data_IF_838684010411
#
_entry.id   IF_838684010411
#
_cell.length_a   1.000
_cell.length_b   1.000
_cell.length_c   1.000
_cell.angle_alpha   90.00
_cell.angle_beta   90.00
_cell.angle_gamma   90.00
#
_symmetry.space_group_name_H-M   'P 1'
#
loop_
_entity.id
_entity.type
_entity.pdbx_description
1 polymer ?
#
# COMPACT_ATOMS: atom_id res chain seq x y z
N UNK A 1 -4.65 -2.10 -24.75
CA UNK A 1 -4.19 -1.72 -23.55
C UNK A 1 -4.51 -2.74 -22.08
N UNK A 2 -3.80 -3.43 -22.39
CA UNK A 2 -4.17 -4.67 -21.43
C UNK A 2 -3.78 -4.03 -19.82
N UNK A 3 -4.27 -3.71 -18.95
CA UNK A 3 -3.82 -3.68 -18.05
C UNK A 3 -3.74 -4.60 -17.44
N UNK A 4 -2.30 -5.54 -16.93
CA UNK A 4 -2.29 -6.99 -16.03
C UNK A 4 -3.65 -6.95 -15.31
N UNK A 5 -4.44 -7.73 -15.50
CA UNK A 5 -5.46 -8.43 -14.10
C UNK A 5 -4.69 -7.98 -12.93
N UNK A 6 -5.17 -7.59 -11.75
CA UNK A 6 -4.58 -7.62 -10.73
C UNK A 6 -3.99 -6.15 -10.20
N UNK A 7 -3.79 -5.15 -11.29
CA UNK A 7 -3.28 -3.87 -10.62
C UNK A 7 -3.78 -2.44 -10.92
N UNK A 8 -3.64 -1.41 -10.56
CA UNK A 8 -4.39 -0.26 -10.58
C UNK A 8 -2.96 1.02 -10.23
N UNK A 9 -3.77 2.24 -10.55
CA UNK A 9 -3.06 3.32 -10.38
C UNK A 9 -3.07 3.90 -8.97
N UNK A 10 -2.06 4.55 -8.68
CA UNK A 10 -1.87 4.34 -7.12
C UNK A 10 -1.79 5.95 -6.80
N UNK A 11 -2.32 6.87 -6.22
CA UNK A 11 -2.35 8.08 -6.27
C UNK A 11 -1.81 8.18 -4.87
N UNK A 12 -0.57 8.43 -4.58
CA UNK A 12 -0.10 8.70 -3.16
C UNK A 12 -0.12 9.95 -2.86
N UNK A 13 -0.69 9.66 -1.13
CA UNK A 13 -1.17 11.33 -0.21
C UNK A 13 -0.10 11.21 0.49
N UNK A 14 0.95 10.26 1.35
CA UNK A 14 1.70 10.47 1.79
C UNK A 14 2.79 9.07 2.16
N UNK A 15 4.02 9.77 1.93
CA UNK A 15 5.57 8.73 1.42
C UNK A 15 6.29 8.74 3.02
N UNK A 16 7.02 7.87 3.38
CA UNK A 16 8.06 7.50 3.97
C UNK A 16 9.02 6.77 3.72
N UNK A 17 10.42 6.72 4.13
CA UNK A 17 11.63 6.03 4.03
C UNK A 17 12.03 5.32 5.57
N UNK A 18 11.54 4.00 5.63
CA UNK A 18 12.23 3.71 6.69
C UNK A 18 13.41 2.36 6.88
N UNK A 19 14.82 2.36 7.10
CA UNK A 19 15.60 1.89 7.26
C UNK A 19 15.92 1.26 5.58
N UNK A 20 15.47 1.76 4.58
CA UNK A 20 15.71 1.82 2.84
C UNK A 20 14.42 1.36 2.50
N UNK A 21 13.33 0.91 3.42
CA UNK A 21 11.95 0.50 2.83
C UNK A 21 10.95 1.55 2.55
N UNK A 22 11.00 1.74 1.92
CA UNK A 22 9.80 2.71 1.28
C UNK A 22 8.26 2.35 1.55
N UNK A 23 7.42 3.69 2.57
CA UNK A 23 5.86 3.23 2.97
C UNK A 23 5.52 4.05 2.09
N UNK A 24 4.10 4.02 1.77
CA UNK A 24 2.86 4.83 0.91
C UNK A 24 2.00 4.52 2.12
N UNK A 25 1.28 5.70 1.72
CA UNK A 25 -0.24 5.97 2.26
C UNK A 25 -0.41 6.30 0.75
N UNK A 26 -1.75 6.06 0.13
CA UNK A 26 -2.88 6.44 -0.75
C UNK A 26 -3.67 5.88 -1.30
N UNK A 27 -4.47 6.57 -2.59
CA UNK A 27 -5.91 6.06 -2.78
C UNK A 27 -5.49 5.35 -3.89
N UNK A 28 -6.75 4.57 -4.55
CA UNK A 28 -6.87 3.79 -5.79
C UNK A 28 -8.33 3.23 -5.96
N UNK A 29 -8.37 2.86 -7.26
CA UNK A 29 -9.46 1.76 -7.19
C UNK A 29 -9.07 0.15 -7.67
N UNK A 30 -9.51 -0.37 -6.31
CA UNK A 30 -9.69 -1.95 -6.55
C UNK A 30 -10.63 -2.35 -6.87
N UNK A 31 -11.14 -3.28 -7.73
CA UNK A 31 -12.22 -3.10 -8.65
C UNK A 31 -12.10 -4.67 -7.83
N UNK A 32 -11.56 -5.37 -7.40
CA UNK A 32 -11.85 -6.75 -6.55
C UNK A 32 -12.64 -6.91 -5.48
N UNK A 33 -11.75 -6.01 -4.85
CA UNK A 33 -12.38 -5.58 -3.31
C UNK A 33 -13.07 -4.57 -3.41
N UNK A 34 -14.33 -4.16 -4.17
CA UNK A 34 -14.91 -2.69 -4.26
C UNK A 34 -15.74 -2.24 -3.36
N UNK A 35 -15.72 -1.95 -1.88
CA UNK A 35 -15.30 -0.63 -2.50
C UNK A 35 -14.29 0.01 -1.59
N UNK A 36 -13.26 -1.00 -1.99
CA UNK A 36 -11.52 -0.18 -0.83
C UNK A 36 -11.01 0.63 -1.98
N UNK A 37 -10.29 1.82 -0.82
CA UNK A 37 -10.16 3.17 -1.80
C UNK A 37 -8.68 3.55 -1.13
N UNK A 38 -8.55 3.31 0.05
CA UNK A 38 -7.48 3.64 0.43
C UNK A 38 -5.86 2.53 0.52
N UNK A 39 -5.10 2.47 0.90
CA UNK A 39 -3.85 1.64 0.74
C UNK A 39 -2.80 2.05 1.62
N UNK A 40 -2.14 1.05 2.35
CA UNK A 40 -0.98 0.87 2.61
C UNK A 40 -0.22 0.39 1.94
N UNK A 41 1.11 0.60 1.64
CA UNK A 41 2.03 -0.32 0.55
C UNK A 41 3.45 0.32 1.36
N UNK A 42 4.31 -0.91 1.22
CA UNK A 42 5.92 -0.92 1.49
C UNK A 42 6.29 -1.82 0.72
N UNK A 43 7.76 -1.05 0.57
CA UNK A 43 8.54 -2.28 0.08
C UNK A 43 8.57 -1.90 -1.58
N UNK A 44 8.97 -2.95 -2.48
CA UNK A 44 8.92 -2.21 -4.00
C UNK A 44 7.26 -2.84 -4.42
N UNK A 45 6.48 -2.68 -4.32
CA UNK A 45 5.22 -2.84 -4.19
C UNK A 45 4.46 -1.48 -5.25
N UNK A 46 4.72 -0.18 -5.32
CA UNK A 46 4.83 0.57 -6.12
C UNK A 46 5.37 0.46 -7.31
N UNK A 47 5.04 0.20 -8.46
CA UNK A 47 5.58 -0.08 -9.44
C UNK A 47 5.12 1.01 -10.61
N UNK A 48 6.28 1.95 -10.74
CA UNK A 48 6.09 2.81 -12.10
C UNK A 48 4.05 3.78 -11.56
N UNK A 49 3.60 3.78 -10.71
CA UNK A 49 2.33 4.19 -9.95
C UNK A 49 1.48 3.28 -10.32
N UNK A 50 1.92 2.29 -10.53
CA UNK A 50 0.86 1.08 -10.50
C UNK A 50 0.94 0.17 -9.25
N UNK A 51 0.21 0.00 -7.95
CA UNK A 51 0.31 -0.99 -7.68
C UNK A 51 -1.17 -2.39 -7.19
N UNK A 52 -1.10 -3.43 -6.66
CA UNK A 52 -1.16 -4.46 -6.88
C UNK A 52 -2.83 -4.13 -6.18
N UNK A 53 -3.67 -4.75 -6.58
CA UNK A 53 -5.42 -4.71 -6.35
C UNK A 53 -5.64 -5.85 -5.11
N UNK A 54 -4.46 -6.62 -4.32
CA UNK A 54 -5.35 -7.18 -3.90
C UNK A 54 -4.19 -7.50 -3.04
N UNK A 55 -4.53 -8.00 -1.89
CA UNK A 55 -3.98 -7.80 -0.07
C UNK A 55 -2.76 -8.73 -0.27
N UNK A 56 -1.73 -8.35 0.32
CA UNK A 56 -0.42 -8.92 0.21
C UNK A 56 0.65 -8.43 1.64
N UNK A 57 1.32 -8.78 2.29
CA UNK A 57 1.70 -8.88 3.61
C UNK A 57 2.87 -9.49 4.00
N UNK A 58 3.82 -9.35 3.59
CA UNK A 58 5.11 -9.75 3.52
C UNK A 58 6.10 -8.94 4.41
N UNK A 59 7.34 -9.81 5.26
CA UNK A 59 7.64 -8.40 5.98
C UNK A 59 8.97 -7.37 5.61
N UNK A 60 9.12 -7.09 4.34
CA UNK A 60 9.88 -6.49 3.42
C UNK A 60 9.42 -5.73 2.68
N UNK A 61 7.94 -6.20 1.87
CA UNK A 61 7.12 -5.83 0.79
C UNK A 61 5.85 -6.03 1.00
N UNK A 62 4.59 -4.94 1.05
CA UNK A 62 3.20 -5.73 1.06
C UNK A 62 2.52 -4.39 0.76
N UNK A 63 1.12 -5.25 0.36
CA UNK A 63 0.39 -3.72 0.34
C UNK A 63 -1.12 -4.34 0.53
N UNK A 64 -1.44 -3.17 1.67
CA UNK A 64 -2.88 -4.03 2.11
C UNK A 64 -4.07 -2.93 2.37
N UNK A 65 -5.20 -3.16 1.18
CA UNK A 65 -6.31 -2.22 1.34
C UNK A 65 -7.53 -2.03 2.15
N UNK A 66 -7.78 -0.78 2.34
CA UNK A 66 -8.72 -0.14 3.22
C UNK A 66 -10.00 0.09 2.60
N UNK A 67 -11.46 0.05 3.46
CA UNK A 67 -12.63 1.15 2.94
C UNK A 67 -12.58 1.89 3.45
N UNK A 68 -12.46 2.18 4.80
CA UNK A 68 -12.22 3.35 6.00
C UNK A 68 -10.65 3.88 6.41
N UNK A 69 -10.90 5.31 5.89
CA UNK A 69 -9.67 5.93 5.88
C UNK A 69 -9.06 6.17 7.58
N UNK A 70 -9.54 6.08 8.64
CA UNK A 70 -9.08 6.07 9.63
C UNK A 70 -8.37 4.74 10.16
N UNK A 71 -8.41 3.52 9.54
CA UNK A 71 -7.92 2.17 9.65
C UNK A 71 -6.61 2.30 9.08
N UNK A 72 -6.82 2.67 7.61
CA UNK A 72 -6.10 2.64 6.66
C UNK A 72 -4.82 3.07 7.77
N UNK A 73 -5.02 5.17 8.05
CA UNK A 73 -4.09 5.46 8.72
C UNK A 73 -3.61 4.97 9.48
N UNK A 74 -4.20 4.49 10.65
CA UNK A 74 -3.76 3.63 11.93
C UNK A 74 -3.03 2.47 11.46
N UNK A 75 -3.01 1.88 10.11
CA UNK A 75 -2.13 0.80 9.45
C UNK A 75 -1.03 1.24 9.18
N UNK A 76 -0.78 2.59 8.97
CA UNK A 76 0.12 3.11 8.28
C UNK A 76 1.10 3.44 9.35
N UNK A 77 0.71 3.84 10.53
CA UNK A 77 1.35 4.33 11.50
C UNK A 77 2.03 3.38 12.17
N UNK A 78 1.10 2.12 12.19
CA UNK A 78 1.65 0.82 12.82
C UNK A 78 2.96 -0.43 12.19
N UNK A 79 2.44 0.60 10.40
CA UNK A 79 3.38 -0.01 10.00
C UNK A 79 4.89 0.40 10.01
N UNK A 80 5.09 2.23 9.97
CA UNK A 80 6.05 2.74 10.70
C UNK A 80 6.93 1.94 11.57
N UNK A 81 6.43 2.07 12.68
CA UNK A 81 6.66 1.27 13.51
C UNK A 81 7.38 -0.10 13.73
N UNK A 82 6.41 -0.75 12.63
CA UNK A 82 7.15 -2.23 12.46
C UNK A 82 8.11 -2.49 11.79
N UNK A 83 8.76 -1.47 10.85
CA UNK A 83 9.32 -1.28 10.00
C UNK A 83 11.16 -0.73 10.77
N UNK A 84 10.66 0.50 11.73
CA UNK A 84 11.57 0.56 12.91
C UNK A 84 12.56 -0.58 13.41
N UNK A 85 11.58 -1.82 13.94
CA UNK A 85 12.15 -2.50 14.52
C UNK A 85 12.93 -3.65 13.54
N UNK A 86 13.04 -3.61 12.51
CA UNK A 86 13.40 -4.94 11.65
C UNK A 86 15.17 -5.12 12.01
N UNK A 87 15.85 -4.51 12.78
CA UNK A 87 17.16 -4.58 12.65
C UNK A 87 17.60 -5.99 12.40
#
# INVERSE_FOLDING_TARGET
MSNPCGTTRANILRQSEINGIPLYFGTGVNPVNSPAQFFVAWGDTVKKGLIHTFNREERHEGCLWFIDEDEAERRFSAQEEALQEIL
#
